data_IF_280618864760
#
_entry.id   IF_280618864760
#
_cell.length_a   1.000
_cell.length_b   1.000
_cell.length_c   1.000
_cell.angle_alpha   90.00
_cell.angle_beta   90.00
_cell.angle_gamma   90.00
#
_symmetry.space_group_name_H-M   'P 1'
#
loop_
_entity.id
_entity.type
_entity.pdbx_description
1 polymer ?
#
# COMPACT_ATOMS: atom_id res chain seq x y z
N UNK A 1 0.65 10.43 24.37
CA UNK A 1 1.12 9.25 22.94
C UNK A 1 -0.19 8.88 22.51
N UNK A 2 -0.10 9.19 21.46
CA UNK A 2 -0.72 7.62 20.78
C UNK A 2 -0.42 6.71 20.32
N UNK A 3 -1.13 5.42 20.85
CA UNK A 3 -0.39 4.04 20.97
C UNK A 3 0.34 4.23 19.40
N UNK A 4 1.52 3.19 19.23
CA UNK A 4 1.72 3.09 17.66
C UNK A 4 1.20 1.64 17.23
N UNK A 5 0.83 2.24 15.83
CA UNK A 5 -0.41 0.66 15.35
C UNK A 5 0.65 0.26 14.18
N UNK A 6 1.13 -0.97 14.18
CA UNK A 6 2.02 -1.47 13.29
C UNK A 6 0.83 -1.64 12.31
N UNK A 7 1.13 -1.18 11.07
CA UNK A 7 0.48 -2.08 9.91
C UNK A 7 0.39 -3.16 9.53
N UNK A 8 -1.03 -4.24 9.66
CA UNK A 8 -0.95 -5.80 9.81
C UNK A 8 0.12 -6.29 8.90
N UNK A 9 0.45 -7.43 8.23
CA UNK A 9 0.69 -7.98 7.29
C UNK A 9 -0.40 -8.86 6.68
N UNK A 10 0.01 -8.83 5.32
CA UNK A 10 -1.35 -9.08 3.83
C UNK A 10 -0.81 -9.91 3.95
N UNK A 11 -1.34 -11.17 4.35
CA UNK A 11 -1.20 -12.54 3.82
C UNK A 11 -1.12 -12.60 2.30
N UNK A 12 -0.77 -13.81 1.81
CA UNK A 12 -1.11 -14.37 0.45
C UNK A 12 -2.04 -14.78 0.23
N UNK A 13 -2.75 -14.80 -1.16
CA UNK A 13 -4.09 -15.42 -1.68
C UNK A 13 -3.60 -16.26 -2.40
N UNK A 14 -2.57 -16.70 -3.05
CA UNK A 14 -2.08 -17.82 -3.47
C UNK A 14 -0.36 -17.55 -3.63
N UNK A 15 0.14 -18.47 -3.98
CA UNK A 15 1.72 -18.50 -3.63
C UNK A 15 1.96 -18.54 -5.49
N UNK A 16 2.58 -18.44 -6.38
CA UNK A 16 2.51 -17.69 -7.28
C UNK A 16 4.39 -18.12 -7.33
N UNK A 17 5.41 -18.29 -6.24
CA UNK A 17 6.72 -18.54 -6.70
C UNK A 17 7.17 -19.63 -6.29
N UNK A 18 8.59 -19.62 -6.53
CA UNK A 18 8.95 -20.73 -6.70
C UNK A 18 9.13 -21.95 -5.61
N UNK A 19 10.15 -22.94 -5.68
CA UNK A 19 9.64 -24.40 -4.59
C UNK A 19 9.54 -23.85 -3.46
N UNK A 20 9.78 -22.85 -2.62
CA UNK A 20 10.20 -22.48 -1.34
C UNK A 20 8.83 -21.88 -1.27
N UNK A 21 7.72 -22.29 -0.60
CA UNK A 21 6.46 -21.94 0.19
C UNK A 21 6.79 -21.40 1.30
N UNK A 22 6.01 -20.35 1.39
CA UNK A 22 6.33 -19.56 2.84
C UNK A 22 5.53 -20.47 3.48
N UNK A 23 5.98 -19.85 5.20
CA UNK A 23 5.13 -20.25 6.25
C UNK A 23 3.78 -20.44 6.00
N UNK A 24 3.17 -21.49 6.65
CA UNK A 24 1.72 -21.41 5.96
C UNK A 24 0.89 -20.07 6.73
N UNK A 25 1.53 -19.27 8.08
CA UNK A 25 0.58 -18.09 8.39
C UNK A 25 0.94 -16.64 7.48
N UNK A 26 1.56 -16.88 6.57
CA UNK A 26 1.69 -16.25 5.57
C UNK A 26 0.78 -16.81 4.54
N UNK A 27 0.04 -17.40 4.28
CA UNK A 27 -1.04 -17.67 3.38
C UNK A 27 -1.97 -17.73 3.53
N UNK A 28 -3.27 -17.60 2.99
CA UNK A 28 -4.73 -17.36 3.69
C UNK A 28 -5.21 -19.13 3.01
N UNK A 29 -5.69 -19.88 4.62
CA UNK A 29 -6.24 -20.99 4.16
C UNK A 29 -7.03 -21.22 3.23
N UNK A 30 -7.25 -21.98 1.91
CA UNK A 30 -8.41 -22.33 1.20
C UNK A 30 -9.96 -21.50 1.49
N UNK A 31 -10.18 -21.71 2.69
CA UNK A 31 -11.58 -21.95 2.81
C UNK A 31 -11.59 -19.68 3.21
N UNK A 32 -10.77 -19.34 3.66
CA UNK A 32 -10.46 -18.09 3.53
C UNK A 32 -10.65 -17.50 2.39
N UNK A 33 -9.65 -18.08 1.81
CA UNK A 33 -9.53 -17.38 -0.05
C UNK A 33 -10.54 -17.43 -0.40
N UNK A 34 -11.24 -18.67 -0.49
CA UNK A 34 -12.95 -18.75 -1.04
C UNK A 34 -13.70 -18.47 -0.62
N UNK A 35 -13.64 -17.71 0.49
CA UNK A 35 -14.61 -16.27 1.27
C UNK A 35 -13.76 -15.27 1.13
N UNK A 36 -13.01 -14.74 0.66
CA UNK A 36 -12.32 -13.31 0.14
C UNK A 36 -13.12 -13.39 -1.13
N UNK A 37 -13.07 -14.32 -2.02
CA UNK A 37 -13.60 -14.25 -3.68
C UNK A 37 -15.23 -14.48 -3.80
N UNK A 38 -15.86 -14.77 -2.81
CA UNK A 38 -17.28 -15.35 -2.44
C UNK A 38 -18.47 -14.27 -3.46
N UNK A 39 -17.78 -13.21 -3.42
CA UNK A 39 -18.57 -11.80 -3.82
C UNK A 39 -17.37 -10.88 -4.38
N UNK A 40 -18.42 -9.95 -4.77
CA UNK A 40 -17.71 -8.42 -5.30
C UNK A 40 -16.61 -8.36 -4.61
N UNK A 41 -14.94 -8.03 -5.22
CA UNK A 41 -14.24 -7.56 -4.41
C UNK A 41 -13.74 -5.79 -5.39
N UNK A 42 -12.57 -5.32 -4.52
CA UNK A 42 -11.54 -4.29 -5.50
C UNK A 42 -10.34 -4.90 -5.71
N UNK A 43 -9.79 -4.95 -6.58
CA UNK A 43 -8.29 -5.54 -7.01
C UNK A 43 -7.44 -3.85 -7.29
N UNK A 44 -6.59 -3.78 -6.48
CA UNK A 44 -5.72 -2.53 -6.68
C UNK A 44 -4.24 -3.32 -6.70
N UNK A 45 -3.74 -2.65 -7.69
CA UNK A 45 -2.03 -2.16 -7.96
C UNK A 45 -1.22 -2.46 -6.68
N UNK A 46 -0.39 -3.82 -6.65
CA UNK A 46 0.50 -4.05 -5.44
C UNK A 46 1.35 -3.14 -5.82
N UNK A 47 1.95 -1.90 -5.32
CA UNK A 47 2.93 -0.95 -5.35
C UNK A 47 4.18 -1.12 -4.94
N UNK A 48 5.39 -1.63 -4.99
CA UNK A 48 6.83 -1.60 -4.55
C UNK A 48 7.69 -0.59 -3.73
N UNK A 49 7.96 -0.53 -2.42
CA UNK A 49 7.77 0.55 -1.34
C UNK A 49 8.48 0.25 -0.10
N UNK A 50 7.93 1.49 0.46
CA UNK A 50 8.64 1.72 1.88
C UNK A 50 6.56 1.78 2.34
N UNK A 51 6.10 1.15 3.31
CA UNK A 51 5.02 1.42 4.21
C UNK A 51 5.11 2.93 5.16
N UNK A 52 4.46 3.16 4.90
CA UNK A 52 4.61 4.73 5.57
C UNK A 52 3.03 5.42 6.08
N UNK A 53 2.78 5.38 7.10
CA UNK A 53 1.30 5.76 7.89
C UNK A 53 1.60 7.07 8.44
N UNK A 54 0.34 8.09 8.61
CA UNK A 54 0.46 9.57 9.17
C UNK A 54 -0.86 9.31 9.91
N UNK A 55 -0.34 10.02 10.92
CA UNK A 55 -1.94 10.15 12.15
C UNK A 55 -1.38 11.71 13.15
N UNK A 56 -2.10 11.78 13.60
CA UNK A 56 -2.55 13.09 14.44
C UNK A 56 -1.88 12.80 16.61
N UNK A 57 -0.82 13.45 16.82
CA UNK A 57 -0.99 13.42 18.44
C UNK A 57 -2.05 14.21 18.96
N UNK A 58 -2.10 13.60 19.97
CA UNK A 58 -2.93 15.06 20.78
C UNK A 58 -3.30 16.44 20.78
N UNK A 59 -1.95 17.22 20.40
CA UNK A 59 -1.83 18.56 20.27
C UNK A 59 -1.56 18.73 18.56
N UNK A 60 -2.04 18.07 17.55
CA UNK A 60 -2.43 18.06 16.24
C UNK A 60 -1.15 18.41 15.72
N UNK A 61 0.01 17.58 16.08
CA UNK A 61 1.21 17.70 15.43
C UNK A 61 1.15 16.21 14.35
N UNK A 62 1.53 16.39 13.46
CA UNK A 62 1.43 15.26 12.15
C UNK A 62 2.86 14.65 12.82
N UNK A 63 2.35 13.19 13.15
CA UNK A 63 3.44 11.83 12.95
C UNK A 63 3.34 10.95 11.83
N UNK A 64 4.55 10.36 11.42
CA UNK A 64 4.94 9.86 10.47
C UNK A 64 5.46 8.66 11.07
N UNK A 65 5.33 7.67 10.21
CA UNK A 65 5.60 6.10 10.99
C UNK A 65 6.50 5.50 9.57
N UNK A 66 6.99 4.68 10.20
CA UNK A 66 7.57 3.31 9.11
C UNK A 66 6.70 2.39 9.62
N UNK A 67 6.93 0.61 8.76
CA UNK A 67 6.58 -0.20 9.83
C UNK A 67 6.50 -0.75 10.98
N UNK A 68 7.30 -0.11 11.28
CA UNK A 68 8.29 -0.11 12.84
C UNK A 68 7.87 0.13 13.64
N UNK A 69 7.91 1.93 13.49
CA UNK A 69 8.26 2.93 14.25
C UNK A 69 7.96 4.43 13.85
N UNK A 70 7.72 5.01 14.55
CA UNK A 70 7.68 6.57 13.93
C UNK A 70 8.89 7.29 13.87
N UNK A 71 8.89 7.95 12.67
CA UNK A 71 9.98 8.49 11.85
C UNK A 71 10.40 9.86 13.05
N UNK A 72 11.30 10.13 12.81
CA UNK A 72 12.24 11.83 13.60
C UNK A 72 13.15 11.90 12.44
N UNK A 73 12.85 13.43 12.91
CA UNK A 73 13.95 14.58 11.77
C UNK A 73 15.30 14.48 12.58
N UNK A 74 16.77 14.19 11.96
CA UNK A 74 16.82 14.29 10.20
C UNK A 74 16.44 13.13 10.09
N UNK A 75 15.84 13.09 8.60
CA UNK A 75 15.13 11.90 7.90
C UNK A 75 16.27 11.49 6.86
N UNK A 76 16.25 10.10 6.94
CA UNK A 76 17.50 9.58 6.34
C UNK A 76 17.20 8.46 5.47
N UNK A 77 18.27 8.14 4.02
CA UNK A 77 17.63 7.09 3.57
C UNK A 77 16.76 7.18 2.75
N UNK A 78 15.95 6.50 2.46
CA UNK A 78 14.75 6.17 1.74
C UNK A 78 13.51 7.25 1.99
N UNK A 79 13.57 7.48 3.08
CA UNK A 79 12.66 8.79 3.93
C UNK A 79 13.66 10.30 3.22
N UNK A 80 15.17 10.51 2.85
CA UNK A 80 15.32 11.72 2.67
C UNK A 80 14.43 12.37 2.20
N UNK A 81 13.35 12.42 1.53
CA UNK A 81 12.73 13.62 0.25
C UNK A 81 11.45 13.61 1.02
N UNK A 82 11.38 13.17 2.24
CA UNK A 82 9.80 13.22 2.99
C UNK A 82 9.67 14.45 3.42
N UNK A 83 10.89 15.73 4.11
CA UNK A 83 11.02 17.03 4.61
C UNK A 83 9.98 17.88 3.27
N UNK A 84 10.12 17.52 1.91
CA UNK A 84 10.01 18.36 0.69
C UNK A 84 8.80 18.01 0.47
N UNK A 85 8.59 16.21 0.43
CA UNK A 85 7.11 16.30 0.26
C UNK A 85 6.22 16.44 1.52
N UNK A 86 6.56 16.60 2.73
CA UNK A 86 5.34 17.25 3.52
C UNK A 86 5.49 18.24 3.68
N UNK A 87 6.07 19.47 3.43
CA UNK A 87 5.97 20.86 3.51
C UNK A 87 5.11 21.10 2.34
N UNK A 88 4.76 20.30 1.11
CA UNK A 88 3.67 20.52 0.21
C UNK A 88 2.18 19.64 0.44
N UNK A 89 2.48 18.77 1.02
CA UNK A 89 0.94 17.80 1.22
C UNK A 89 0.71 17.68 3.37
N UNK A 90 1.15 18.11 3.95
CA UNK A 90 1.08 17.85 5.50
C UNK A 90 0.23 18.73 5.85
N UNK A 91 -0.20 20.44 5.79
CA UNK A 91 -0.95 20.71 6.06
C UNK A 91 -2.47 20.02 5.72
N UNK A 92 -2.94 19.54 4.03
CA UNK A 92 -3.90 18.99 3.60
C UNK A 92 -4.26 17.69 4.22
N UNK A 93 -2.85 16.78 5.00
CA UNK A 93 -3.37 15.62 5.41
C UNK A 93 -3.73 16.13 6.82
N UNK A 94 -3.01 16.96 7.66
CA UNK A 94 -3.59 17.08 8.83
C UNK A 94 -4.97 17.66 8.96
N UNK A 95 -5.36 18.53 7.94
CA UNK A 95 -6.96 18.96 7.88
C UNK A 95 -7.95 18.08 7.63
N UNK A 96 -7.30 16.70 7.34
CA UNK A 96 -8.63 15.93 6.69
C UNK A 96 -8.20 14.54 7.76
N UNK A 97 -7.27 14.29 8.79
CA UNK A 97 -7.40 13.35 9.72
C UNK A 97 -7.61 14.41 10.98
N UNK A 98 -8.36 13.04 11.77
CA UNK A 98 -8.66 13.52 13.31
C UNK A 98 -7.72 12.72 14.03
N UNK A 99 -7.70 12.64 15.38
CA UNK A 99 -7.18 11.90 16.62
C UNK A 99 -7.05 10.85 15.91
N UNK A 100 -8.41 9.81 15.55
CA UNK A 100 -8.45 8.46 15.31
C UNK A 100 -8.13 8.15 14.55
N UNK A 101 -7.55 8.91 13.42
CA UNK A 101 -7.34 8.10 11.79
C UNK A 101 -5.64 8.32 11.86
N UNK A 102 -5.46 6.57 11.06
CA UNK A 102 -4.16 6.72 10.23
C UNK A 102 -3.90 6.39 8.59
N UNK A 103 -3.68 7.20 8.27
CA UNK A 103 -3.76 7.02 6.72
C UNK A 103 -1.86 6.43 6.96
N UNK A 104 -2.36 5.43 5.27
CA UNK A 104 -1.72 4.76 5.26
C UNK A 104 -1.22 4.60 3.60
N UNK A 105 -0.01 4.55 3.17
CA UNK A 105 0.23 4.52 1.81
C UNK A 105 1.97 4.23 1.66
N UNK A 106 1.99 4.13 0.31
CA UNK A 106 3.09 2.92 -0.25
C UNK A 106 4.26 4.22 -0.54
N UNK A 107 5.54 4.63 0.20
CA UNK A 107 6.05 5.81 -0.49
C UNK A 107 7.09 5.05 -1.50
N UNK A 108 7.21 5.58 -2.37
CA UNK A 108 8.02 4.71 -3.76
C UNK A 108 8.79 5.78 -4.14
N UNK A 109 9.34 6.82 -3.56
CA UNK A 109 10.22 7.69 -3.79
C UNK A 109 11.97 6.97 -4.00
N UNK A 110 12.25 5.94 -2.89
CA UNK A 110 13.14 5.49 -2.90
C UNK A 110 12.67 3.69 -4.41
N UNK A 111 14.14 3.64 -5.02
CA UNK A 111 13.70 2.06 -5.58
C UNK A 111 13.91 1.05 -4.57
N UNK A 112 12.98 0.05 -4.28
CA UNK A 112 13.08 -1.43 -3.63
C UNK A 112 13.47 -2.01 -4.99
N UNK A 113 12.85 -3.12 -5.44
CA UNK A 113 13.02 -3.95 -6.44
C UNK A 113 12.28 -3.29 -7.85
N UNK A 114 11.52 -2.85 -7.98
CA UNK A 114 11.08 -2.24 -9.43
C UNK A 114 11.04 -0.77 -9.36
N UNK A 115 11.40 -0.44 -10.28
CA UNK A 115 11.51 1.03 -11.12
C UNK A 115 10.71 1.29 -11.48
N UNK A 116 10.20 2.77 -10.93
CA UNK A 116 8.76 3.35 -11.68
C UNK A 116 9.49 4.63 -11.91
N UNK A 117 8.90 4.86 -13.42
CA UNK A 117 9.84 6.02 -14.28
C UNK A 117 8.14 7.19 -14.17
N UNK A 118 6.97 7.19 -13.74
CA UNK A 118 5.94 7.44 -14.46
C UNK A 118 5.02 7.53 -13.29
N UNK A 119 5.35 7.39 -11.79
CA UNK A 119 4.56 8.18 -10.85
C UNK A 119 4.01 9.50 -10.49
N UNK A 120 2.41 9.03 -10.17
CA UNK A 120 1.79 10.08 -10.39
C UNK A 120 2.11 11.14 -8.56
N UNK A 121 2.61 10.40 -7.71
CA UNK A 121 3.36 11.13 -6.63
C UNK A 121 4.44 10.47 -6.07
N UNK A 122 4.67 10.44 -4.88
CA UNK A 122 5.53 10.00 -4.15
C UNK A 122 5.24 8.69 -3.36
N UNK A 123 4.18 9.23 -2.45
CA UNK A 123 2.97 8.73 -1.83
C UNK A 123 2.15 8.43 -2.98
N UNK A 124 1.55 6.98 -2.62
CA UNK A 124 0.20 6.24 -2.93
C UNK A 124 -0.47 5.82 -1.96
N UNK A 125 -1.58 6.38 -1.43
CA UNK A 125 -2.31 5.95 -0.17
C UNK A 125 -2.97 4.69 -1.08
N UNK A 126 -3.23 3.72 -0.05
CA UNK A 126 -3.86 2.18 0.40
C UNK A 126 -4.62 1.79 1.15
N UNK A 127 -4.67 2.60 2.77
CA UNK A 127 -5.13 2.33 3.87
C UNK A 127 -5.54 3.52 4.53
N UNK A 128 -6.95 3.19 5.53
CA UNK A 128 -7.36 4.55 6.53
C UNK A 128 -7.53 3.59 7.66
N UNK A 129 -7.08 3.35 8.42
CA UNK A 129 -7.45 2.94 9.82
C UNK A 129 -7.86 3.52 10.95
N UNK A 130 -9.55 2.90 11.24
CA UNK A 130 -9.84 3.94 12.86
C UNK A 130 -9.76 2.73 13.85
N UNK A 131 -8.55 4.24 14.50
CA UNK A 131 -8.78 3.26 16.13
C UNK A 131 -9.94 3.14 16.85
N UNK A 132 -11.20 3.95 16.91
CA UNK A 132 -12.11 3.83 17.83
C UNK A 132 -12.90 2.91 17.53
N UNK A 133 -13.20 2.27 16.31
CA UNK A 133 -14.11 1.25 15.35
C UNK A 133 -12.78 0.12 15.19
N UNK A 134 -11.35 0.06 15.08
CA UNK A 134 -10.44 -0.74 14.95
C UNK A 134 -10.91 -1.69 13.99
N UNK A 135 -10.69 -0.78 12.80
CA UNK A 135 -11.23 -1.43 11.51
C UNK A 135 -10.50 -0.34 10.34
N UNK A 136 -9.95 -1.19 9.25
CA UNK A 136 -9.77 -0.15 7.92
C UNK A 136 -10.90 -0.05 7.14
N UNK A 137 -11.54 1.47 7.09
CA UNK A 137 -12.09 1.95 6.27
C UNK A 137 -12.21 1.11 4.99
N UNK A 138 -13.34 1.38 3.96
CA UNK A 138 -13.79 0.97 2.41
C UNK A 138 -12.58 1.55 1.86
N UNK A 139 -12.27 1.19 0.26
CA UNK A 139 -11.29 1.81 -0.38
C UNK A 139 -12.60 3.11 -0.94
N UNK A 140 -13.83 3.15 -0.44
CA UNK A 140 -14.32 4.22 -1.08
C UNK A 140 -14.55 5.39 -0.34
N UNK A 141 -14.31 5.04 0.85
CA UNK A 141 -14.46 6.20 1.90
C UNK A 141 -12.81 6.72 2.43
N UNK A 142 -11.72 5.72 1.89
CA UNK A 142 -10.41 5.82 1.88
C UNK A 142 -10.16 7.17 0.78
N UNK A 143 -10.66 6.71 -0.70
CA UNK A 143 -10.73 7.87 -1.88
C UNK A 143 -11.16 9.15 -1.46
N UNK A 144 -11.99 8.93 -1.00
CA UNK A 144 -12.89 10.21 -0.74
C UNK A 144 -11.94 11.28 0.56
N UNK A 145 -11.18 10.54 1.40
CA UNK A 145 -10.36 11.01 2.55
C UNK A 145 -9.06 11.54 1.43
N UNK A 146 -8.31 10.96 0.52
CA UNK A 146 -7.31 10.81 0.03
C UNK A 146 -7.68 12.30 -0.97
N UNK A 147 -8.60 11.75 -1.80
CA UNK A 147 -9.12 13.03 -3.15
C UNK A 147 -9.24 14.40 -2.03
N UNK A 148 -9.81 14.41 -0.84
CA UNK A 148 -9.59 15.86 0.03
C UNK A 148 -8.16 16.20 0.65
N UNK A 149 -7.64 15.26 0.13
CA UNK A 149 -6.48 15.78 0.77
C UNK A 149 -5.42 16.11 0.02
N UNK A 150 -5.96 15.90 -1.73
CA UNK A 150 -5.32 16.19 -2.60
C UNK A 150 -3.95 14.54 -2.92
N UNK A 151 -4.03 14.15 -2.74
CA UNK A 151 -3.40 12.41 -2.40
C UNK A 151 -3.99 11.63 -3.58
N UNK A 152 -2.53 11.02 -4.52
CA UNK A 152 -2.66 9.76 -5.14
C UNK A 152 -3.01 9.34 -4.38
N UNK A 153 -3.56 7.69 -5.09
CA UNK A 153 -4.01 6.15 -4.43
C UNK A 153 -3.57 5.76 -5.53
N UNK A 154 -3.72 3.95 -4.60
CA UNK A 154 -3.07 2.82 -5.41
C UNK A 154 -3.93 2.56 -6.43
N UNK A 155 -3.51 2.12 -8.06
CA UNK A 155 -4.39 1.90 -8.93
C UNK A 155 -5.80 1.11 -8.61
N UNK A 156 -6.86 1.46 -8.62
CA UNK A 156 -7.72 0.18 -9.11
C UNK A 156 -7.58 -0.78 -10.65
N UNK A 157 -7.82 -1.88 -10.21
CA UNK A 157 -7.65 -2.87 -11.91
C UNK A 157 -8.97 -3.58 -11.86
N UNK A 158 -9.74 -3.55 -10.95
CA UNK A 158 -10.89 -4.02 -11.08
C UNK A 158 -11.74 -4.39 -9.70
N UNK A 159 -12.98 -3.32 -9.81
CA UNK A 159 -14.41 -3.73 -9.25
C UNK A 159 -15.27 -4.68 -9.80
N UNK A 160 -15.44 -5.68 -8.72
CA UNK A 160 -16.54 -6.86 -9.27
C UNK A 160 -16.43 -8.43 -8.83
N UNK A 161 -17.24 -9.05 -9.71
CA UNK A 161 -16.56 -10.98 -9.32
C UNK A 161 -15.21 -11.02 -10.09
N UNK A 162 -14.47 -11.91 -9.12
CA UNK A 162 -13.44 -12.57 -10.03
C UNK A 162 -12.86 -13.59 -9.09
N UNK A 163 -11.68 -14.63 -9.86
CA UNK A 163 -11.34 -16.13 -8.63
C UNK A 163 -9.75 -15.91 -9.23
N UNK A 164 -9.43 -16.71 -8.81
CA UNK A 164 -7.71 -16.86 -8.85
C UNK A 164 -7.27 -16.85 -10.10
N UNK A 165 -7.67 -17.40 -11.14
CA UNK A 165 -7.69 -17.89 -12.29
C UNK A 165 -7.22 -16.79 -13.12
N UNK A 166 -8.28 -15.86 -13.57
CA UNK A 166 -8.39 -14.35 -13.30
C UNK A 166 -7.34 -13.49 -12.52
N UNK A 167 -7.20 -13.87 -11.80
CA UNK A 167 -6.47 -12.73 -10.92
C UNK A 167 -4.95 -12.72 -11.40
N UNK A 168 -4.35 -14.41 -11.55
CA UNK A 168 -3.25 -14.65 -12.54
C UNK A 168 -3.25 -14.16 -13.28
N UNK A 169 -4.37 -14.47 -14.45
CA UNK A 169 -3.90 -13.81 -16.21
C UNK A 169 -3.87 -12.09 -16.19
N UNK A 170 -4.58 -11.65 -15.01
CA UNK A 170 -4.51 -10.08 -15.19
C UNK A 170 -3.12 -10.04 -14.74
N UNK A 171 -2.37 -10.45 -13.98
CA UNK A 171 -1.38 -10.59 -13.47
C UNK A 171 0.00 -10.71 -14.70
N UNK A 172 -0.22 -11.93 -15.20
CA UNK A 172 0.18 -12.14 -16.23
C UNK A 172 0.68 -11.10 -17.84
N UNK A 173 -0.74 -10.70 -17.85
CA UNK A 173 -1.08 -9.94 -19.32
C UNK A 173 -0.76 -8.76 -18.92
N UNK A 174 -1.26 -7.69 -17.96
CA UNK A 174 -1.21 -5.98 -17.53
C UNK A 174 0.00 -6.20 -17.33
N UNK A 175 0.59 -4.62 -17.67
CA UNK A 175 1.38 -3.87 -17.43
C UNK A 175 1.57 -2.92 -15.93
N UNK A 176 1.99 -2.69 -14.95
CA UNK A 176 2.22 -2.01 -14.28
C UNK A 176 2.06 -0.16 -14.72
N UNK A 177 0.96 0.40 -13.98
CA UNK A 177 0.20 1.67 -14.38
C UNK A 177 1.59 2.73 -14.45
N UNK A 178 2.78 2.32 -13.29
CA UNK A 178 3.87 3.27 -13.63
C UNK A 178 4.77 3.19 -14.09
N UNK A 179 5.20 2.11 -14.65
CA UNK A 179 6.34 1.49 -15.58
C UNK A 179 6.00 0.60 -17.16
N UNK A 180 6.97 0.60 -17.64
CA UNK A 180 6.91 -0.16 -18.78
C UNK A 180 7.43 -1.81 -18.43
N UNK A 181 6.25 -3.29 -18.15
CA UNK A 181 6.79 -4.12 -17.75
C UNK A 181 5.80 -4.39 -16.58
N UNK A 182 6.18 -5.50 -16.22
CA UNK A 182 4.88 -6.34 -14.99
C UNK A 182 4.78 -5.78 -13.26
N UNK A 183 3.64 -5.55 -13.46
CA UNK A 183 3.38 -5.15 -11.64
C UNK A 183 3.94 -5.99 -10.80
N UNK A 184 4.32 -5.76 -9.87
CA UNK A 184 4.84 -6.57 -8.56
C UNK A 184 3.32 -7.23 -8.08
N UNK A 185 2.03 -7.23 -8.32
CA UNK A 185 1.62 -8.12 -7.64
C UNK A 185 0.34 -7.01 -7.89
N UNK A 186 -1.04 -7.78 -6.75
CA UNK A 186 -2.28 -7.33 -6.41
C UNK A 186 -2.61 -7.19 -5.33
N UNK A 187 -3.17 -6.10 -4.71
CA UNK A 187 -3.92 -6.44 -3.29
C UNK A 187 -5.54 -7.11 -4.00
N UNK A 188 -5.87 -7.57 -3.33
CA UNK A 188 -7.91 -8.07 -3.43
C UNK A 188 -8.35 -7.85 -1.64
N UNK A 189 -9.68 -7.15 -2.33
CA UNK A 189 -9.84 -6.61 -0.28
C UNK A 189 -11.67 -7.13 -0.53
N UNK A 190 -12.31 -7.58 0.32
CA UNK A 190 -13.83 -7.54 0.47
C UNK A 190 -13.92 -6.58 1.12
N UNK A 191 -14.71 -5.93 0.88
CA UNK A 191 -15.44 -4.75 2.01
C UNK A 191 -17.21 -4.95 1.48
N UNK A 192 -17.91 -3.44 2.73
CA UNK A 192 -19.01 -3.37 2.07
C UNK A 192 -18.90 -1.90 2.28
N UNK A 193 -19.63 -0.59 2.42
CA UNK A 193 -19.98 0.51 1.89
C UNK A 193 -19.05 1.49 2.89
N UNK A 194 -18.34 0.98 4.20
CA UNK A 194 -17.69 1.38 5.14
C UNK A 194 -16.58 0.60 5.26
N UNK A 195 -16.05 -0.41 5.47
CA UNK A 195 -15.16 -1.02 5.71
C UNK A 195 -14.66 -2.19 4.90
N UNK A 196 -13.29 -2.46 4.86
CA UNK A 196 -13.17 -3.27 4.41
C UNK A 196 -12.94 -4.81 5.42
N UNK A 197 -13.94 -5.45 4.84
CA UNK A 197 -13.52 -7.19 5.85
C UNK A 197 -12.25 -7.91 5.73
N UNK A 198 -11.74 -7.99 4.55
CA UNK A 198 -10.59 -8.93 4.72
C UNK A 198 -9.72 -8.58 3.24
N UNK A 199 -8.57 -8.72 3.37
CA UNK A 199 -7.47 -8.59 2.24
C UNK A 199 -6.30 -9.82 1.99
N UNK A 200 -6.04 -9.69 0.73
CA UNK A 200 -5.07 -10.63 0.17
C UNK A 200 -3.87 -9.63 -0.40
N UNK A 201 -2.89 -10.36 -0.67
CA UNK A 201 -1.92 -10.02 -1.70
C UNK A 201 -1.99 -11.31 -2.65
N UNK A 202 -1.80 -11.21 -4.36
CA UNK A 202 -1.12 -12.35 -5.03
C UNK A 202 0.09 -11.46 -5.68
N UNK A 203 1.13 -11.85 -5.44
CA UNK A 203 2.08 -11.49 -5.96
C UNK A 203 2.95 -12.10 -6.93
N UNK A 204 3.18 -11.38 -7.98
CA UNK A 204 3.42 -11.97 -9.20
C UNK A 204 5.06 -13.02 -9.42
N UNK A 205 5.02 -14.07 -9.91
CA UNK A 205 6.18 -15.14 -10.04
C UNK A 205 7.60 -14.59 -9.50
N UNK A 206 7.88 -13.30 -10.74
CA UNK A 206 9.06 -12.87 -10.75
C UNK A 206 9.45 -11.97 -9.51
N UNK A 207 8.77 -11.60 -8.41
CA UNK A 207 8.87 -10.86 -7.46
C UNK A 207 8.50 -11.69 -6.02
N UNK A 208 8.41 -12.77 -6.29
CA UNK A 208 8.55 -13.86 -5.29
C UNK A 208 10.20 -13.74 -4.23
N UNK A 209 10.76 -14.03 -5.20
CA UNK A 209 12.38 -14.11 -4.65
C UNK A 209 13.23 -13.37 -4.11
N UNK A 210 12.56 -12.21 -4.46
CA UNK A 210 13.39 -10.78 -3.76
C UNK A 210 12.88 -10.54 -2.76
N UNK A 211 12.06 -11.35 -2.27
CA UNK A 211 11.71 -10.66 -0.10
C UNK A 211 12.73 -10.99 0.84
N UNK A 212 13.97 -11.70 0.28
CA UNK A 212 14.63 -12.00 1.10
C UNK A 212 16.36 -11.54 1.45
N UNK A 213 17.09 -10.84 0.20
CA UNK A 213 17.78 -10.46 0.21
C UNK A 213 18.13 -8.60 -0.35
N UNK A 214 18.50 -8.24 0.62
CA UNK A 214 19.66 -7.15 0.80
C UNK A 214 19.20 -5.53 -0.75
N UNK A 215 17.81 -4.88 -0.45
CA UNK A 215 17.81 -3.73 -1.23
C UNK A 215 18.46 -2.55 0.00
N UNK A 216 18.66 -2.50 1.56
CA UNK A 216 19.31 -2.13 2.68
C UNK A 216 20.59 -1.67 2.95
N UNK A 217 21.58 -2.26 2.03
CA UNK A 217 22.86 -2.11 1.85
C UNK A 217 23.50 -1.76 0.63
N UNK A 218 22.22 -1.25 -0.18
CA UNK A 218 22.71 -0.90 -1.71
C UNK A 218 22.61 0.86 -1.40
N UNK A 219 23.37 1.63 -2.36
CA UNK A 219 23.30 2.64 -2.71
C UNK A 219 21.65 3.42 -3.18
N UNK A 220 21.24 4.74 -2.47
CA UNK A 220 19.66 5.09 -3.01
C UNK A 220 19.41 5.33 -4.29
N UNK A 221 18.63 4.57 -4.84
CA UNK A 221 18.26 4.96 -6.52
C UNK A 221 17.25 5.84 -6.23
N UNK A 222 16.72 6.51 -6.64
CA UNK A 222 15.29 6.92 -6.91
C UNK A 222 14.54 6.96 -7.77
N UNK A 223 13.23 7.00 -7.89
CA UNK A 223 12.04 6.18 -8.86
C UNK A 223 11.18 7.95 -9.28
N UNK A 224 11.41 8.02 -10.69
CA UNK A 224 10.55 9.37 -10.53
C UNK A 224 9.16 9.25 -11.02
N UNK A 225 9.05 10.87 -10.83
CA UNK A 225 7.01 11.50 -10.74
C UNK A 225 7.29 12.01 -12.48
N UNK A 226 5.88 11.56 -12.96
CA UNK A 226 5.62 12.60 -13.93
C UNK A 226 4.60 13.65 -13.79
N UNK A 227 4.99 14.42 -13.23
CA UNK A 227 4.36 15.94 -12.78
C UNK A 227 3.41 16.35 -14.06
N UNK A 228 3.34 15.74 -15.05
CA UNK A 228 2.45 15.86 -16.04
C UNK A 228 1.38 15.57 -15.49
N UNK A 229 0.80 14.76 -15.15
CA UNK A 229 -0.58 13.95 -14.71
C UNK A 229 -0.78 14.36 -13.57
N UNK A 230 -1.30 15.86 -13.43
CA UNK A 230 -1.70 16.66 -11.98
C UNK A 230 -3.65 16.49 -12.15
#
# INVERSE_FOLDING_TARGET
MTDFFRFPSTPHLAWLGGATVPREDKLLSPSHARALLAGEVVVEEKIDGANVGFSLAKDGTLLVQNRGQYLTSPYTGQFARLPEWLAHHGERIRDQLDASLLLFGEWSAARHSIEYNRLPDWLLVFDVYDREAARFWSTSRRNALASAAGLKIVPTLLRGLTNLAELEHLLAERSSRYRAGPMEGVIVRSENLDWSKSRAKLVHADFTQAIDEHWSRRHVKWNRVDWSVR
#
